data_IF_977592670780
#
_entry.id   IF_977592670780
#
_cell.length_a   1.000
_cell.length_b   1.000
_cell.length_c   1.000
_cell.angle_alpha   90.00
_cell.angle_beta   90.00
_cell.angle_gamma   90.00
#
_symmetry.space_group_name_H-M   'P 1'
#
loop_
_entity.id
_entity.type
_entity.pdbx_description
1 polymer ?
#
# COMPACT_ATOMS: atom_id res chain seq x y z
N UNK A 1 4.74 -30.91 2.12
CA UNK A 1 6.10 -29.99 2.13
C UNK A 1 5.38 -28.62 2.66
N UNK A 2 5.47 -27.86 3.25
CA UNK A 2 5.00 -26.14 3.56
C UNK A 2 5.32 -25.41 2.91
N UNK A 3 4.39 -24.16 2.15
CA UNK A 3 4.80 -23.26 1.42
C UNK A 3 3.83 -22.12 1.62
N UNK A 4 5.02 -21.17 1.92
CA UNK A 4 4.12 -19.60 2.11
C UNK A 4 3.32 -19.15 1.12
N UNK A 5 1.93 -18.99 2.19
CA UNK A 5 0.80 -18.21 1.29
C UNK A 5 1.12 -17.03 1.59
N UNK A 6 1.21 -15.99 2.84
CA UNK A 6 1.29 -14.53 2.78
C UNK A 6 2.41 -14.51 3.79
N UNK A 7 2.78 -13.41 3.30
CA UNK A 7 4.31 -12.98 4.13
C UNK A 7 3.38 -11.58 4.91
N UNK A 8 3.45 -11.27 5.98
CA UNK A 8 2.85 -10.90 7.13
C UNK A 8 3.63 -9.13 7.62
N UNK A 9 4.48 -9.06 6.05
CA UNK A 9 5.15 -7.82 6.37
C UNK A 9 4.37 -6.32 5.49
N UNK A 10 3.98 -5.66 7.15
CA UNK A 10 2.81 -4.61 6.75
C UNK A 10 1.44 -4.92 6.32
N UNK A 11 0.82 -6.14 7.27
CA UNK A 11 -0.01 -6.38 7.14
C UNK A 11 -0.78 -6.52 7.86
N UNK A 12 -1.77 -5.80 8.25
CA UNK A 12 -2.86 -5.35 9.21
C UNK A 12 -3.58 -6.53 9.87
N UNK A 13 -3.56 -6.42 11.24
CA UNK A 13 -4.10 -8.15 12.27
C UNK A 13 -6.04 -8.43 11.67
N UNK A 14 -6.48 -7.42 10.78
CA UNK A 14 -7.47 -7.81 10.50
C UNK A 14 -7.60 -8.47 9.25
N UNK A 15 -6.85 -8.33 8.16
CA UNK A 15 -6.49 -9.12 7.07
C UNK A 15 -6.03 -10.55 7.44
N UNK A 16 -5.12 -10.78 8.73
CA UNK A 16 -4.51 -11.57 9.77
C UNK A 16 -5.72 -12.54 9.40
N UNK A 17 -6.59 -12.00 10.36
CA UNK A 17 -7.80 -12.81 10.79
C UNK A 17 -8.79 -13.14 9.48
N UNK A 18 -8.68 -12.37 8.45
CA UNK A 18 -9.77 -12.36 7.36
C UNK A 18 -9.33 -13.57 6.51
N UNK A 19 -7.49 -13.55 6.56
CA UNK A 19 -6.59 -14.82 5.62
C UNK A 19 -7.08 -16.47 6.40
N UNK A 20 -6.62 -15.96 7.60
CA UNK A 20 -6.91 -17.29 8.61
C UNK A 20 -8.65 -17.62 8.22
N UNK A 21 -9.61 -17.09 8.84
CA UNK A 21 -11.26 -17.64 8.85
C UNK A 21 -11.25 -17.89 7.39
N UNK A 22 -10.71 -17.55 6.18
CA UNK A 22 -10.86 -18.09 4.72
C UNK A 22 -10.12 -19.46 4.57
N UNK A 23 -8.97 -20.28 5.29
CA UNK A 23 -8.77 -20.81 5.08
C UNK A 23 -9.35 -22.10 5.84
N UNK A 24 -9.51 -21.42 6.98
CA UNK A 24 -10.70 -22.49 7.75
C UNK A 24 -11.88 -23.05 7.29
N UNK A 25 -12.78 -22.16 6.53
CA UNK A 25 -13.43 -22.26 5.66
C UNK A 25 -13.56 -23.35 5.09
N UNK A 26 -12.24 -23.25 4.23
CA UNK A 26 -12.05 -23.55 3.28
C UNK A 26 -11.64 -25.66 3.45
N UNK A 27 -11.03 -25.22 4.78
CA UNK A 27 -10.76 -26.64 5.42
C UNK A 27 -9.16 -26.84 4.78
N UNK A 28 -8.95 -25.97 4.81
CA UNK A 28 -6.98 -25.84 4.35
C UNK A 28 -6.01 -25.83 5.73
N UNK A 29 -5.05 -26.44 5.78
CA UNK A 29 -4.62 -26.93 6.80
C UNK A 29 -3.41 -26.20 7.04
N UNK A 30 -3.48 -24.96 7.75
CA UNK A 30 -2.40 -24.34 7.56
C UNK A 30 -2.00 -23.72 9.22
N UNK A 31 -0.83 -22.64 8.88
CA UNK A 31 -0.17 -22.08 10.21
C UNK A 31 0.76 -21.11 10.14
N UNK A 32 0.73 -20.04 11.52
CA UNK A 32 1.81 -18.85 11.59
C UNK A 32 2.96 -18.75 11.91
N UNK A 33 4.08 -18.10 11.44
CA UNK A 33 5.36 -18.28 12.21
C UNK A 33 4.72 -16.60 12.57
N UNK A 34 5.38 -16.57 13.91
CA UNK A 34 5.77 -15.50 14.60
C UNK A 34 7.03 -14.65 14.29
N UNK A 35 6.60 -13.16 13.89
CA UNK A 35 7.67 -11.97 13.29
C UNK A 35 9.13 -12.35 14.49
N UNK A 36 10.43 -12.59 13.23
CA UNK A 36 11.47 -12.53 14.43
C UNK A 36 11.55 -11.05 15.46
N UNK A 37 11.91 -11.22 16.42
CA UNK A 37 12.38 -9.66 17.55
C UNK A 37 13.29 -8.86 16.91
N UNK A 38 14.02 -9.30 15.61
CA UNK A 38 15.41 -8.42 14.85
C UNK A 38 14.68 -8.12 14.41
N UNK A 39 13.28 -7.61 13.70
CA UNK A 39 12.85 -7.41 12.16
C UNK A 39 12.94 -7.45 11.21
N UNK A 40 13.80 -8.75 10.68
CA UNK A 40 14.39 -9.53 9.64
C UNK A 40 13.43 -10.06 8.88
N UNK A 41 12.40 -11.32 9.65
CA UNK A 41 11.22 -12.12 9.62
C UNK A 41 10.00 -11.47 9.89
N UNK A 42 9.31 -10.59 9.17
CA UNK A 42 7.16 -10.17 9.72
C UNK A 42 6.83 -12.01 10.07
N UNK A 43 6.97 -12.98 10.04
CA UNK A 43 6.11 -13.89 9.87
C UNK A 43 5.32 -14.40 8.27
N UNK A 44 4.50 -15.54 8.64
CA UNK A 44 4.26 -15.73 7.44
C UNK A 44 2.73 -16.37 7.90
N UNK A 45 2.12 -16.36 7.00
CA UNK A 45 0.61 -17.65 7.29
C UNK A 45 1.34 -19.04 5.87
N UNK A 46 1.38 -20.14 6.53
CA UNK A 46 1.76 -21.33 5.87
C UNK A 46 1.19 -22.35 5.27
N UNK A 47 0.43 -22.69 4.36
CA UNK A 47 0.02 -23.88 3.63
C UNK A 47 0.60 -25.00 4.03
N UNK A 48 0.40 -26.53 5.01
CA UNK A 48 0.93 -27.48 5.20
C UNK A 48 0.66 -28.47 4.29
N UNK A 49 0.00 -28.57 3.41
CA UNK A 49 -0.20 -29.39 2.30
C UNK A 49 0.23 -28.80 0.74
N UNK A 50 1.16 -29.49 -0.03
CA UNK A 50 1.90 -28.64 -1.44
C UNK A 50 0.23 -28.81 -2.57
N UNK A 51 -0.30 -29.94 -2.05
CA UNK A 51 -1.62 -30.02 -3.04
C UNK A 51 -3.20 -28.88 -2.56
N UNK A 52 -2.71 -28.45 -1.40
CA UNK A 52 -3.91 -27.89 -1.03
C UNK A 52 -2.94 -25.66 -1.54
N UNK A 53 -2.11 -25.96 -2.10
CA UNK A 53 -1.27 -24.75 -1.91
C UNK A 53 -2.25 -23.54 -3.23
N UNK A 54 -2.32 -24.57 -4.36
CA UNK A 54 -2.90 -23.85 -5.39
C UNK A 54 -4.49 -23.34 -5.24
N UNK A 55 -5.00 -24.37 -4.36
CA UNK A 55 -6.18 -23.90 -4.29
C UNK A 55 -6.47 -22.37 -3.00
N UNK A 56 -5.39 -22.76 -1.84
CA UNK A 56 -5.23 -21.64 -1.20
C UNK A 56 -5.38 -20.14 -1.79
N UNK A 57 -4.00 -20.12 -2.78
CA UNK A 57 -3.58 -19.45 -3.98
C UNK A 57 -4.83 -18.91 -4.57
N UNK A 58 -5.71 -19.89 -5.04
CA UNK A 58 -7.30 -19.54 -5.96
C UNK A 58 -8.14 -18.29 -4.60
N UNK A 59 -8.23 -18.76 -3.39
CA UNK A 59 -9.08 -18.45 -2.78
C UNK A 59 -8.36 -16.70 -2.32
N UNK A 60 -7.26 -16.61 -2.53
CA UNK A 60 -6.68 -15.94 -2.32
C UNK A 60 -6.69 -14.50 -3.09
N UNK A 61 -6.89 -15.09 -4.29
CA UNK A 61 -7.05 -14.28 -5.20
C UNK A 61 -8.38 -13.57 -5.32
N UNK A 62 -9.24 -14.60 -4.84
CA UNK A 62 -10.88 -14.43 -5.04
C UNK A 62 -10.81 -12.70 -3.95
N UNK A 63 -10.24 -13.17 -3.20
CA UNK A 63 -10.31 -11.92 -1.99
C UNK A 63 -9.54 -10.87 -1.89
N UNK A 64 -8.78 -11.09 -3.00
CA UNK A 64 -7.73 -9.62 -3.27
C UNK A 64 -8.60 -8.92 -4.25
N UNK A 65 -9.64 -9.58 -5.35
CA UNK A 65 -10.59 -9.47 -6.22
C UNK A 65 -11.41 -8.24 -5.76
N UNK A 66 -12.17 -9.11 -4.62
CA UNK A 66 -13.47 -8.55 -3.82
C UNK A 66 -12.69 -7.42 -2.83
N UNK A 67 -11.36 -7.20 -2.80
CA UNK A 67 -10.54 -5.99 -2.03
C UNK A 67 -10.32 -5.04 -2.92
N UNK A 68 -9.87 -5.31 -4.08
CA UNK A 68 -9.79 -4.47 -5.26
C UNK A 68 -11.09 -3.74 -5.54
N UNK A 69 -12.25 -4.47 -5.95
CA UNK A 69 -13.55 -3.91 -6.27
C UNK A 69 -13.97 -2.70 -5.18
N UNK A 70 -13.78 -3.14 -4.00
CA UNK A 70 -13.68 -2.36 -2.75
C UNK A 70 -13.08 -1.49 -2.58
N UNK A 71 -11.72 -1.12 -2.98
CA UNK A 71 -10.94 -0.12 -3.05
C UNK A 71 -11.50 0.66 -4.41
N UNK A 72 -11.63 0.08 -5.45
CA UNK A 72 -11.80 1.25 -6.99
C UNK A 72 -13.49 1.84 -6.09
N UNK A 73 -14.58 1.35 -5.44
CA UNK A 73 -15.84 1.79 -5.54
C UNK A 73 -15.47 2.87 -4.25
N UNK A 74 -14.51 2.56 -3.48
CA UNK A 74 -14.52 3.65 -2.26
C UNK A 74 -13.46 4.76 -3.46
N UNK A 75 -12.53 5.21 -4.19
CA UNK A 75 -11.48 5.40 -4.93
C UNK A 75 -12.81 6.37 -5.98
N UNK A 76 -14.20 5.32 -6.54
CA UNK A 76 -15.16 6.16 -7.25
C UNK A 76 -15.89 6.91 -7.10
N UNK A 77 -15.93 6.59 -5.50
CA UNK A 77 -17.35 7.32 -3.86
C UNK A 77 -16.46 8.78 -4.02
N UNK A 78 -14.96 8.52 -3.49
CA UNK A 78 -13.93 10.02 -3.10
C UNK A 78 -14.19 10.74 -4.50
N UNK A 79 -14.20 9.80 -5.90
CA UNK A 79 -13.50 11.06 -7.31
C UNK A 79 -15.26 11.38 -7.09
N UNK A 80 -16.31 10.76 -6.83
CA UNK A 80 -17.69 11.49 -6.65
C UNK A 80 -17.96 12.53 -5.51
N UNK A 81 -17.55 12.38 -4.69
CA UNK A 81 -17.30 13.40 -3.56
C UNK A 81 -16.47 14.62 -3.74
N UNK A 82 -15.48 14.60 -4.83
CA UNK A 82 -14.46 15.34 -4.80
C UNK A 82 -13.01 15.08 -3.39
N UNK A 83 -13.11 14.52 -3.03
CA UNK A 83 -11.97 14.27 -1.64
C UNK A 83 -10.99 12.98 -2.20
N UNK A 84 -10.77 12.88 -3.58
CA UNK A 84 -9.68 12.08 -3.78
C UNK A 84 -8.18 13.21 -3.69
N UNK A 85 -7.97 13.10 -2.63
CA UNK A 85 -6.72 13.77 -2.45
C UNK A 85 -5.95 13.93 -3.68
N UNK A 86 -5.94 14.44 -4.95
CA UNK A 86 -5.34 15.07 -6.14
C UNK A 86 -4.68 16.25 -5.36
N UNK A 87 -3.64 16.71 -6.55
CA UNK A 87 -2.66 17.92 -6.55
C UNK A 87 -3.76 19.20 -6.90
N UNK A 88 -5.27 18.96 -7.35
CA UNK A 88 -5.68 19.63 -7.42
C UNK A 88 -6.58 20.37 -6.79
N UNK A 89 -7.41 18.99 -5.54
CA UNK A 89 -7.99 19.67 -4.08
C UNK A 89 -6.44 20.67 -2.74
N UNK A 90 -5.46 20.44 -3.08
CA UNK A 90 -4.59 20.91 -2.52
C UNK A 90 -4.44 22.86 -2.48
N UNK A 91 -4.53 22.83 -4.16
CA UNK A 91 -4.75 24.00 -4.65
C UNK A 91 -5.52 25.14 -4.27
N UNK A 92 -6.66 24.28 -4.35
CA UNK A 92 -8.06 24.75 -4.28
C UNK A 92 -8.48 25.18 -2.48
N UNK A 93 -7.82 24.06 -1.04
CA UNK A 93 -7.91 24.14 -0.12
C UNK A 93 -6.68 25.03 0.65
N UNK A 94 -5.71 25.51 0.49
CA UNK A 94 -4.71 25.97 0.70
C UNK A 94 -3.97 26.98 -0.81
N UNK A 95 -4.50 27.73 -1.60
CA UNK A 95 -3.72 28.50 -2.27
C UNK A 95 -2.09 29.01 -1.98
N UNK A 96 -2.67 29.92 -1.34
CA UNK A 96 -1.58 30.83 -0.86
C UNK A 96 -0.14 29.75 -0.32
N UNK A 97 -0.59 28.35 0.61
CA UNK A 97 0.36 27.75 0.97
C UNK A 97 1.25 26.88 -0.34
N UNK A 98 0.57 26.94 -1.38
CA UNK A 98 1.15 26.41 -2.93
C UNK A 98 2.10 27.66 -3.60
N UNK A 99 1.29 29.08 -3.79
CA UNK A 99 2.25 30.23 -3.87
C UNK A 99 3.07 30.17 -3.29
N UNK A 100 3.22 29.86 -2.03
CA UNK A 100 4.65 30.40 -1.21
C UNK A 100 5.71 29.28 -1.66
N UNK A 101 5.44 27.97 -1.71
CA UNK A 101 6.07 26.88 -2.12
C UNK A 101 6.95 27.25 -3.44
N UNK A 102 6.06 27.56 -4.45
CA UNK A 102 6.63 27.67 -5.81
C UNK A 102 7.78 28.88 -5.79
N UNK A 103 7.38 30.41 -4.58
CA UNK A 103 7.97 31.38 -4.75
C UNK A 103 9.14 30.68 -4.23
N UNK A 104 9.13 30.11 -3.09
CA UNK A 104 10.55 29.53 -2.47
C UNK A 104 11.45 28.64 -3.11
N UNK A 105 10.74 27.84 -4.23
CA UNK A 105 11.15 27.13 -5.07
C UNK A 105 11.83 28.03 -5.92
N UNK A 106 11.31 28.78 -6.33
CA UNK A 106 11.80 29.84 -7.45
C UNK A 106 13.32 30.80 -7.14
N UNK A 107 12.84 31.26 -6.00
CA UNK A 107 14.00 32.12 -5.50
C UNK A 107 15.12 31.08 -5.04
N UNK A 108 14.93 29.46 -4.56
CA UNK A 108 16.72 28.94 -4.38
C UNK A 108 16.65 28.28 -6.12
N UNK A 109 15.80 28.51 -6.81
CA UNK A 109 16.54 27.90 -7.99
C UNK A 109 17.11 28.91 -8.58
N UNK A 110 16.68 30.85 -8.77
CA UNK A 110 17.38 31.42 -8.77
C UNK A 110 18.49 32.23 -7.72
N UNK A 111 18.85 32.05 -6.74
CA UNK A 111 20.05 31.46 -6.15
C UNK A 111 21.17 30.61 -6.20
N UNK A 112 20.59 29.17 -6.94
CA UNK A 112 21.53 28.69 -7.56
C UNK A 112 22.35 28.61 -8.93
N UNK A 113 20.86 29.43 -9.89
CA UNK A 113 21.60 30.16 -11.31
C UNK A 113 21.97 31.29 -11.29
N UNK A 114 22.13 31.83 -10.37
CA UNK A 114 22.20 33.08 -10.19
C UNK A 114 24.21 33.45 -10.24
N UNK A 115 24.75 32.41 -9.46
CA UNK A 115 26.36 32.75 -9.97
C UNK A 115 26.73 32.03 -11.16
N UNK A 116 25.87 31.06 -12.02
CA UNK A 116 25.96 30.45 -13.39
C UNK A 116 25.72 31.94 -14.28
N UNK A 117 24.52 32.44 -14.03
CA UNK A 117 24.50 33.70 -15.02
C UNK A 117 25.13 34.86 -14.93
N UNK A 118 26.11 35.42 -13.75
CA UNK A 118 26.83 36.18 -13.30
C UNK A 118 28.64 35.86 -13.54
N UNK A 119 28.42 34.43 -13.47
CA UNK A 119 30.09 34.42 -14.11
C UNK A 119 29.58 33.61 -15.46
N UNK A 120 29.32 33.99 -16.15
CA UNK A 120 29.04 33.91 -17.59
C UNK A 120 29.18 34.71 -18.60
N UNK A 121 29.83 36.12 -18.27
CA UNK A 121 30.16 37.42 -18.55
C UNK A 121 31.92 37.49 -18.09
#
# INVERSE_FOLDING_TARGET
MSKLLLNLRNVADDEIQDVTALLDKAGIAHYRTEPSPWGISFGGIWVRDNEDHPRAKALMADYQQLRGERVRGEREAALREGTAETFGSLIRRRPVFVVMVLVGMAVAAALVLLPFVLLRG
#
